data_IF_003855703616
#
_entry.id   IF_003855703616
#
_cell.length_a   1.000
_cell.length_b   1.000
_cell.length_c   1.000
_cell.angle_alpha   90.00
_cell.angle_beta   90.00
_cell.angle_gamma   90.00
#
_symmetry.space_group_name_H-M   'P 1'
#
loop_
_entity.id
_entity.type
_entity.pdbx_description
1 polymer ?
#
# COMPACT_ATOMS: atom_id res chain seq x y z
N UNK A 1 -18.70 36.25 -1.16
CA UNK A 1 -18.78 35.69 -0.22
C UNK A 1 -17.90 34.60 -0.48
N UNK A 2 -16.97 34.52 0.65
CA UNK A 2 -16.09 33.81 1.74
C UNK A 2 -15.28 32.64 0.34
N UNK A 3 -13.35 33.44 0.72
CA UNK A 3 -12.91 32.35 0.78
C UNK A 3 -12.49 31.25 1.21
N UNK A 4 -12.28 29.76 0.87
CA UNK A 4 -11.80 29.07 1.86
C UNK A 4 -10.22 28.49 1.14
N UNK A 5 -9.77 29.32 2.04
CA UNK A 5 -8.15 29.27 2.11
C UNK A 5 -7.44 27.84 2.80
N UNK A 6 -6.77 27.29 1.57
CA UNK A 6 -5.46 26.27 2.12
C UNK A 6 -5.90 25.13 3.46
N UNK A 7 -6.11 24.39 2.77
CA UNK A 7 -6.41 23.10 4.00
C UNK A 7 -4.43 22.84 4.02
N UNK A 8 -3.82 23.73 4.69
CA UNK A 8 -2.45 23.04 5.29
C UNK A 8 -2.23 21.47 5.17
N UNK A 9 -0.83 21.31 4.46
CA UNK A 9 -0.70 19.96 4.49
C UNK A 9 -0.40 19.51 6.23
N UNK A 10 -1.04 19.04 7.12
CA UNK A 10 -0.59 18.89 7.90
C UNK A 10 0.62 17.89 8.04
N UNK A 11 1.64 18.39 8.62
CA UNK A 11 3.37 18.13 8.65
C UNK A 11 2.89 16.11 8.83
N UNK A 12 3.25 15.64 8.06
CA UNK A 12 3.37 14.11 8.52
C UNK A 12 4.42 14.33 9.91
N UNK A 13 3.52 13.62 10.64
CA UNK A 13 4.54 13.80 12.43
C UNK A 13 5.52 12.63 12.00
N UNK A 14 7.14 12.84 12.25
CA UNK A 14 8.24 12.26 12.24
C UNK A 14 7.58 10.70 12.66
N UNK A 15 6.79 9.38 12.07
CA UNK A 15 7.34 8.40 13.02
C UNK A 15 8.40 8.27 13.85
N UNK A 16 7.96 8.80 15.23
CA UNK A 16 8.83 8.91 16.55
C UNK A 16 8.86 7.66 16.44
N UNK A 17 10.10 6.78 16.56
CA UNK A 17 10.62 5.51 16.45
C UNK A 17 9.52 5.20 17.55
N UNK A 18 8.64 4.41 17.37
CA UNK A 18 7.92 3.61 18.38
C UNK A 18 8.94 2.83 19.15
N UNK A 19 8.68 3.19 20.34
CA UNK A 19 9.44 1.72 21.17
C UNK A 19 9.75 0.72 21.10
N UNK A 20 10.43 0.36 21.07
CA UNK A 20 10.40 -1.96 20.93
C UNK A 20 9.38 -2.22 21.67
N UNK A 21 8.07 -2.09 21.09
CA UNK A 21 7.02 -2.45 21.33
C UNK A 21 6.76 -3.71 20.89
N UNK A 22 7.28 -4.86 21.34
CA UNK A 22 6.97 -5.83 20.73
C UNK A 22 5.32 -6.37 21.60
N UNK A 23 4.56 -6.73 20.53
CA UNK A 23 2.96 -6.50 20.67
C UNK A 23 2.99 -8.27 20.96
N UNK A 24 3.43 -8.84 22.00
CA UNK A 24 2.97 -10.07 22.23
C UNK A 24 1.11 -10.07 22.53
N UNK A 25 0.80 -11.09 21.62
CA UNK A 25 -0.56 -11.71 21.74
C UNK A 25 -0.03 -13.06 22.86
N UNK A 26 -0.63 -13.60 23.51
CA UNK A 26 -1.05 -14.58 23.56
C UNK A 26 -1.70 -15.65 22.39
N UNK A 27 -2.35 -15.52 21.63
CA UNK A 27 -2.95 -16.19 20.52
C UNK A 27 -2.12 -15.39 18.86
N UNK A 28 -1.83 -16.21 18.11
CA UNK A 28 -1.35 -15.68 16.67
C UNK A 28 -1.75 -15.14 16.12
N UNK A 29 -1.47 -14.16 15.86
CA UNK A 29 -1.84 -12.97 15.30
C UNK A 29 -1.59 -12.83 13.20
N UNK A 30 -2.85 -11.92 12.87
CA UNK A 30 -2.72 -12.47 11.68
C UNK A 30 -2.26 -10.64 10.99
N UNK A 31 -1.21 -10.79 10.39
CA UNK A 31 -1.00 -9.47 9.75
C UNK A 31 -0.79 -9.85 7.98
N UNK A 32 -2.21 -8.14 7.70
CA UNK A 32 -2.54 -8.42 6.61
C UNK A 32 -1.79 -6.90 5.91
N UNK A 33 -0.69 -7.24 5.03
CA UNK A 33 -0.29 -6.25 4.57
C UNK A 33 -0.36 -4.97 3.16
N UNK A 34 -1.41 -4.00 3.18
CA UNK A 34 -1.88 -3.60 1.76
C UNK A 34 -0.65 -3.08 1.13
N UNK A 35 -0.58 -3.03 0.38
CA UNK A 35 0.90 -2.82 -0.61
C UNK A 35 0.23 -1.29 -1.76
N UNK A 36 -0.50 -1.31 -2.13
CA UNK A 36 -0.56 -0.12 -3.01
C UNK A 36 -1.97 0.60 -2.72
N UNK A 37 -3.39 0.13 -2.58
CA UNK A 37 -4.06 0.79 -1.67
C UNK A 37 -4.84 1.12 -3.44
N UNK A 38 -6.45 1.72 -3.47
CA UNK A 38 -7.07 2.24 -4.28
C UNK A 38 -6.93 4.21 -4.35
N UNK A 39 -6.01 4.66 -3.06
CA UNK A 39 -6.17 6.31 -3.88
C UNK A 39 -5.41 6.64 -5.10
N UNK A 40 -6.12 7.50 -5.35
CA UNK A 40 -5.16 8.37 -6.73
C UNK A 40 -3.63 8.96 -6.29
N UNK A 41 -2.57 8.16 -7.18
CA UNK A 41 -1.60 8.30 -7.13
C UNK A 41 -1.13 9.73 -7.14
N UNK A 42 -1.07 10.45 -6.31
CA UNK A 42 0.04 11.73 -5.94
C UNK A 42 1.06 11.42 -5.66
N UNK A 43 2.03 11.15 -7.22
CA UNK A 43 3.14 11.04 -6.93
C UNK A 43 4.29 11.88 -6.32
N UNK A 44 3.49 13.05 -6.68
CA UNK A 44 4.52 14.40 -5.73
C UNK A 44 4.89 13.86 -3.91
N UNK A 45 3.31 13.10 -3.40
CA UNK A 45 3.17 12.87 -1.89
C UNK A 45 3.74 11.33 -1.79
N UNK A 46 3.76 10.32 -2.52
CA UNK A 46 3.76 8.89 -2.80
C UNK A 46 4.93 8.47 -3.96
N UNK A 47 6.00 8.87 -3.91
CA UNK A 47 7.37 8.64 -4.86
C UNK A 47 7.06 6.97 -4.99
N UNK A 48 7.25 6.14 -4.06
CA UNK A 48 7.82 4.87 -3.07
C UNK A 48 6.40 4.07 -3.87
N UNK A 49 5.15 4.83 -4.21
CA UNK A 49 4.04 4.06 -3.97
C UNK A 49 4.35 2.77 -5.60
N UNK A 50 3.78 1.50 -5.27
CA UNK A 50 4.02 0.48 -6.35
C UNK A 50 3.18 0.17 -7.21
N UNK A 51 3.30 0.79 -8.95
CA UNK A 51 2.31 1.17 -9.45
C UNK A 51 1.95 0.13 -10.98
N UNK A 52 3.36 -0.35 -11.36
CA UNK A 52 3.54 -1.10 -12.40
C UNK A 52 3.40 -2.71 -11.36
N UNK A 53 2.92 -3.91 -12.10
CA UNK A 53 2.15 -4.89 -11.98
C UNK A 53 3.60 -5.99 -11.31
N UNK A 54 4.58 -5.45 -11.93
CA UNK A 54 6.04 -6.10 -10.99
C UNK A 54 6.78 -5.82 -9.76
N UNK A 55 6.38 -4.37 -9.70
CA UNK A 55 6.44 -3.40 -8.48
C UNK A 55 5.58 -4.09 -7.08
N UNK A 56 4.30 -4.18 -7.44
CA UNK A 56 3.11 -4.79 -7.01
C UNK A 56 4.05 -5.91 -6.54
N UNK A 57 4.02 -6.89 -7.35
CA UNK A 57 4.80 -8.68 -6.89
C UNK A 57 5.63 -7.89 -5.81
N UNK A 58 6.90 -7.66 -6.68
CA UNK A 58 7.84 -7.47 -5.87
C UNK A 58 7.90 -7.09 -4.18
N UNK A 59 6.80 -5.99 -4.06
CA UNK A 59 6.61 -5.40 -2.46
C UNK A 59 5.21 -6.61 -2.05
N UNK A 60 4.89 -7.46 -2.60
CA UNK A 60 3.40 -8.36 -2.19
C UNK A 60 4.81 -9.25 -1.69
N UNK A 61 5.50 -9.97 -2.81
CA UNK A 61 6.73 -11.07 -1.88
C UNK A 61 7.43 -9.95 -0.64
N UNK A 62 7.72 -9.04 -0.69
CA UNK A 62 8.36 -8.37 0.50
C UNK A 62 7.79 -8.41 1.65
N UNK A 63 6.54 -8.29 1.28
CA UNK A 63 5.56 -8.29 2.28
C UNK A 63 5.40 -9.53 3.52
N UNK A 64 5.24 -10.79 2.22
CA UNK A 64 5.18 -12.46 2.38
C UNK A 64 6.16 -12.55 3.22
N UNK A 65 7.94 -12.07 3.13
CA UNK A 65 9.06 -12.39 3.33
C UNK A 65 9.43 -11.68 4.38
N UNK A 66 8.91 -10.94 5.22
CA UNK A 66 9.10 -10.26 6.56
C UNK A 66 7.89 -10.40 7.10
N UNK A 67 6.88 -11.56 7.03
CA UNK A 67 6.21 -12.57 8.06
C UNK A 67 4.56 -11.88 7.83
N UNK A 68 4.14 -11.13 6.36
CA UNK A 68 2.52 -10.76 6.52
C UNK A 68 2.17 -12.66 6.03
N UNK A 69 0.75 -12.35 6.69
CA UNK A 69 0.12 -13.50 6.47
C UNK A 69 -0.92 -13.29 5.15
N UNK A 70 -1.21 -12.15 5.06
CA UNK A 70 -2.29 -12.24 3.84
C UNK A 70 -1.98 -10.76 3.52
N UNK A 71 -1.70 -10.85 1.71
CA UNK A 71 -1.44 -9.60 1.27
C UNK A 71 -2.63 -9.42 0.47
N UNK A 72 -2.95 -8.00 0.80
CA UNK A 72 -3.92 -6.58 0.15
C UNK A 72 -3.29 -6.22 -1.31
N UNK A 73 -3.84 -6.30 -1.96
CA UNK A 73 -3.40 -6.23 -3.69
C UNK A 73 -4.70 -4.96 -4.21
N UNK A 74 -4.24 -4.18 -4.69
CA UNK A 74 -4.89 -3.13 -5.93
C UNK A 74 -4.68 -3.25 -7.40
N UNK A 75 -4.74 -3.30 -8.31
CA UNK A 75 -4.67 -3.57 -9.95
C UNK A 75 -4.17 -1.38 -10.17
N UNK A 76 -3.47 -1.27 -10.84
CA UNK A 76 -3.22 -0.05 -11.26
C UNK A 76 -3.24 -0.02 -12.77
N UNK A 77 -3.81 1.21 -13.37
CA UNK A 77 -3.85 1.72 -15.08
C UNK A 77 -2.03 1.95 -15.00
N UNK A 78 -1.74 2.05 -16.27
CA UNK A 78 0.15 2.80 -16.44
C UNK A 78 0.29 3.60 -15.76
N UNK A 79 -1.17 5.01 -15.82
CA UNK A 79 -0.69 6.15 -15.25
C UNK A 79 -1.15 6.54 -13.60
N UNK A 80 -1.30 4.99 -13.45
CA UNK A 80 -1.30 4.18 -11.79
C UNK A 80 -2.78 4.97 -11.27
N UNK A 81 -3.76 5.08 -12.07
CA UNK A 81 -4.93 5.07 -11.52
C UNK A 81 -5.41 3.73 -11.16
N UNK A 82 -6.39 3.62 -10.08
CA UNK A 82 -6.80 2.73 -9.50
C UNK A 82 -7.98 2.18 -10.87
N UNK A 83 -7.56 0.47 -11.18
CA UNK A 83 -8.20 -0.06 -11.82
C UNK A 83 -9.11 -1.52 -11.05
N UNK A 84 -10.22 -1.63 -11.54
CA UNK A 84 -11.14 -2.97 -11.24
C UNK A 84 -10.88 -3.77 -12.56
N UNK A 85 -9.99 -3.97 -13.48
CA UNK A 85 -10.33 -4.75 -14.61
C UNK A 85 -9.57 -6.20 -13.83
N UNK A 86 -10.54 -7.18 -14.24
CA UNK A 86 -10.23 -8.33 -13.97
C UNK A 86 -9.02 -9.19 -14.36
N UNK A 87 -9.00 -8.60 -15.95
CA UNK A 87 -7.45 -9.47 -16.46
C UNK A 87 -6.51 -8.49 -15.97
N UNK A 88 -6.53 -7.82 -15.67
CA UNK A 88 -5.15 -7.16 -14.15
C UNK A 88 -4.84 -7.73 -13.23
N UNK A 89 -6.41 -7.72 -12.27
CA UNK A 89 -6.24 -8.58 -10.85
C UNK A 89 -5.62 -10.30 -11.25
N UNK A 90 -6.18 -11.02 -12.69
CA UNK A 90 -5.76 -12.10 -12.40
C UNK A 90 -4.29 -11.71 -12.85
N UNK A 91 -3.72 -10.92 -13.80
CA UNK A 91 -2.17 -11.22 -14.55
C UNK A 91 -1.09 -10.85 -12.44
N UNK A 92 -1.75 -10.24 -11.41
CA UNK A 92 -0.94 -10.14 -10.14
C UNK A 92 -1.08 -11.42 -9.60
N UNK A 93 -2.50 -11.95 -9.57
CA UNK A 93 -2.70 -13.18 -8.66
C UNK A 93 -1.72 -14.41 -9.29
N UNK A 94 -1.73 -14.69 -10.57
CA UNK A 94 -1.22 -15.31 -11.37
C UNK A 94 0.50 -15.28 -11.11
N UNK A 95 1.04 -14.11 -10.90
CA UNK A 95 2.44 -14.00 -10.45
C UNK A 95 2.51 -14.50 -8.87
N UNK A 96 1.80 -14.34 -8.13
CA UNK A 96 2.00 -14.70 -7.29
C UNK A 96 1.80 -15.81 -6.64
N UNK A 97 1.27 -17.31 -7.63
CA UNK A 97 0.68 -18.06 -7.08
C UNK A 97 2.31 -19.00 -6.98
#
# INVERSE_FOLDING_TARGET
MAHRAGARARPLRPFASLPDTTITSPTPVVIQCAVTGSADPDAARRPDLPVSPAAIVDEAMAAWKAGAAVVHLHAREEDGTPTQDRTAYAALVDALR
#
